data_IF_154306131761
#
_entry.id   IF_154306131761
#
_cell.length_a   1.000
_cell.length_b   1.000
_cell.length_c   1.000
_cell.angle_alpha   90.00
_cell.angle_beta   90.00
_cell.angle_gamma   90.00
#
_symmetry.space_group_name_H-M   'P 1'
#
loop_
_entity.id
_entity.type
_entity.pdbx_description
1 polymer ?
#
# COMPACT_ATOMS: atom_id res chain seq x y z
N UNK A 1 -10.54 29.20 -49.96
CA UNK A 1 -9.60 30.45 -48.99
C UNK A 1 -9.64 29.75 -47.80
N UNK A 2 -8.32 28.99 -47.34
CA UNK A 2 -8.81 28.49 -46.08
C UNK A 2 -7.74 29.34 -45.05
N UNK A 3 -8.30 30.31 -44.26
CA UNK A 3 -7.53 31.15 -43.18
C UNK A 3 -6.09 30.64 -42.58
N UNK A 4 -5.24 30.98 -42.43
CA UNK A 4 -3.76 30.18 -41.79
C UNK A 4 -4.10 30.58 -40.01
N UNK A 5 -4.22 29.99 -39.36
CA UNK A 5 -4.54 29.10 -37.55
C UNK A 5 -3.18 30.04 -37.33
N UNK A 6 -3.57 30.65 -36.52
CA UNK A 6 -1.92 31.40 -36.00
C UNK A 6 -1.05 30.62 -34.58
N UNK A 7 -0.01 30.50 -34.84
CA UNK A 7 0.57 29.66 -34.07
C UNK A 7 0.41 29.54 -32.86
N UNK A 8 -0.14 31.02 -32.06
CA UNK A 8 -0.52 30.84 -30.97
C UNK A 8 -1.85 30.11 -30.85
N UNK A 9 -2.67 29.74 -31.45
CA UNK A 9 -3.85 29.02 -31.47
C UNK A 9 -3.68 27.57 -30.85
N UNK A 10 -2.83 27.34 -31.85
CA UNK A 10 -2.00 25.78 -31.50
C UNK A 10 -1.55 25.55 -30.27
N UNK A 11 -0.65 26.57 -29.57
CA UNK A 11 -0.12 26.48 -27.92
C UNK A 11 -1.07 26.50 -27.03
N UNK A 12 -2.13 27.62 -27.01
CA UNK A 12 -3.35 27.19 -26.40
C UNK A 12 -3.89 26.36 -26.42
N UNK A 13 -4.02 25.37 -26.92
CA UNK A 13 -5.01 24.03 -27.74
C UNK A 13 -3.71 23.19 -26.79
N UNK A 14 -2.56 22.80 -26.95
CA UNK A 14 -1.72 22.01 -26.37
C UNK A 14 -1.63 22.17 -24.93
N UNK A 15 -1.87 23.28 -23.88
CA UNK A 15 -1.97 23.44 -22.61
C UNK A 15 -3.36 22.78 -21.96
N UNK A 16 -4.36 23.07 -22.75
CA UNK A 16 -5.88 22.70 -22.74
C UNK A 16 -6.03 20.78 -22.69
N UNK A 17 -5.14 20.57 -23.27
CA UNK A 17 -4.82 18.83 -23.72
C UNK A 17 -4.03 18.51 -22.29
N UNK A 18 -2.84 18.94 -22.03
CA UNK A 18 -2.06 18.96 -20.50
C UNK A 18 -2.41 19.17 -19.25
N UNK A 19 -3.45 20.39 -18.97
CA UNK A 19 -3.94 20.71 -17.66
C UNK A 19 -4.95 20.17 -17.46
N UNK A 20 -5.73 19.54 -18.16
CA UNK A 20 -7.28 18.70 -17.96
C UNK A 20 -6.76 17.17 -17.66
N UNK A 21 -5.29 16.83 -17.27
CA UNK A 21 -5.60 15.27 -17.17
C UNK A 21 -5.37 15.03 -15.52
N UNK A 22 -5.17 16.38 -14.41
CA UNK A 22 -5.16 15.87 -13.19
C UNK A 22 -6.33 16.52 -12.60
N UNK A 23 -7.13 16.01 -11.50
CA UNK A 23 -8.12 16.43 -10.66
C UNK A 23 -9.95 16.02 -10.95
N UNK A 24 -10.12 14.78 -12.00
CA UNK A 24 -11.37 14.26 -11.77
C UNK A 24 -11.04 12.74 -11.75
N UNK A 25 -11.09 12.01 -10.45
CA UNK A 25 -11.11 11.17 -9.88
C UNK A 25 -13.20 11.04 -9.65
N UNK A 26 -12.97 10.12 -10.59
CA UNK A 26 -14.85 9.96 -10.24
C UNK A 26 -14.91 8.29 -11.08
N UNK A 27 -15.21 7.36 -10.71
CA UNK A 27 -16.04 6.16 -11.53
C UNK A 27 -15.59 5.95 -12.77
N UNK A 28 -14.94 4.58 -13.00
CA UNK A 28 -15.22 3.99 -13.72
C UNK A 28 -14.26 2.53 -13.02
N UNK A 29 -14.93 1.65 -12.11
CA UNK A 29 -14.68 0.70 -11.85
C UNK A 29 -16.04 -0.09 -12.53
N UNK A 30 -15.52 -0.53 -13.67
CA UNK A 30 -16.23 -1.39 -13.72
C UNK A 30 -17.04 -2.60 -13.14
N UNK A 31 -17.83 -3.05 -13.21
CA UNK A 31 -18.73 -4.37 -12.55
C UNK A 31 -17.90 -5.39 -12.92
N UNK A 32 -16.45 -5.96 -12.63
CA UNK A 32 -16.29 -6.96 -12.62
C UNK A 32 -17.21 -7.96 -11.83
N UNK A 33 -17.69 -8.74 -12.29
CA UNK A 33 -18.83 -9.67 -11.72
C UNK A 33 -17.68 -10.75 -10.35
N UNK A 34 -18.31 -10.40 -9.14
CA UNK A 34 -17.77 -11.24 -7.92
C UNK A 34 -17.12 -12.74 -8.22
N UNK A 35 -15.41 -12.74 -8.58
CA UNK A 35 -15.21 -14.03 -8.61
C UNK A 35 -15.70 -14.45 -7.43
N UNK A 36 -16.82 -15.78 -7.11
CA UNK A 36 -17.19 -16.37 -5.93
C UNK A 36 -15.44 -16.72 -5.30
N UNK A 37 -14.70 -16.35 -4.48
CA UNK A 37 -13.88 -16.29 -3.40
C UNK A 37 -14.53 -17.29 -2.23
N UNK A 38 -14.59 -18.92 -2.35
CA UNK A 38 -15.27 -19.44 -1.33
C UNK A 38 -14.65 -19.56 0.05
N UNK A 39 -15.31 -18.76 0.78
CA UNK A 39 -14.38 -18.55 2.19
C UNK A 39 -14.82 -19.87 3.14
N UNK A 40 -14.85 -21.39 2.85
CA UNK A 40 -15.42 -21.68 3.73
C UNK A 40 -15.20 -21.35 5.29
N UNK A 41 -16.14 -21.47 5.99
CA UNK A 41 -16.87 -20.58 7.02
C UNK A 41 -15.68 -21.53 8.38
N UNK A 42 -15.47 -20.42 9.02
CA UNK A 42 -14.60 -20.55 10.28
C UNK A 42 -15.67 -19.57 11.15
N UNK A 43 -16.13 -21.07 11.94
CA UNK A 43 -16.84 -20.58 13.14
C UNK A 43 -16.40 -19.30 14.08
N UNK A 44 -17.32 -18.48 14.52
CA UNK A 44 -17.72 -17.63 15.71
C UNK A 44 -16.84 -18.44 17.04
N UNK A 45 -15.74 -17.86 17.39
CA UNK A 45 -15.04 -18.29 18.69
C UNK A 45 -14.16 -17.02 19.23
N UNK A 46 -14.13 -16.84 20.01
CA UNK A 46 -12.77 -15.79 20.66
C UNK A 46 -12.76 -14.34 20.15
N UNK A 47 -13.41 -13.73 20.44
CA UNK A 47 -13.41 -12.77 21.25
C UNK A 47 -11.97 -11.85 21.91
N UNK A 48 -11.03 -12.26 21.31
CA UNK A 48 -9.74 -11.34 21.60
C UNK A 48 -9.51 -10.11 21.11
N UNK A 49 -10.03 -8.88 21.83
CA UNK A 49 -9.66 -7.56 21.33
C UNK A 49 -8.08 -6.93 20.83
N UNK A 50 -7.54 -7.84 19.80
CA UNK A 50 -6.18 -7.95 19.57
C UNK A 50 -6.45 -6.67 18.54
N UNK A 51 -6.84 -5.12 18.83
CA UNK A 51 -6.39 -3.91 17.79
C UNK A 51 -7.94 -3.62 17.06
N UNK A 52 -8.32 -2.51 17.75
CA UNK A 52 -9.51 -2.06 16.79
C UNK A 52 -8.94 -0.67 16.17
N UNK A 53 -8.11 -0.66 14.97
CA UNK A 53 -7.69 -0.13 14.27
C UNK A 53 -8.13 -0.45 13.07
N UNK A 54 -7.98 0.23 11.72
CA UNK A 54 -8.25 0.29 10.50
C UNK A 54 -7.41 -1.36 10.05
N UNK A 55 -8.07 -2.10 9.49
CA UNK A 55 -7.41 -3.47 8.76
C UNK A 55 -5.91 -3.06 8.29
N UNK A 56 -4.81 -3.63 8.40
CA UNK A 56 -3.40 -3.40 7.71
C UNK A 56 -2.62 -2.33 8.74
N UNK A 57 -3.51 -1.38 9.53
CA UNK A 57 -2.75 -0.70 10.18
C UNK A 57 -2.35 -0.89 11.46
N UNK A 58 -2.90 -1.83 12.04
CA UNK A 58 -2.87 -2.65 13.52
C UNK A 58 -1.44 -2.97 13.46
N UNK A 59 0.03 -2.61 14.72
CA UNK A 59 0.57 -3.10 15.03
C UNK A 59 0.73 -4.54 15.34
N UNK A 60 -0.35 -5.08 15.97
CA UNK A 60 -0.53 -6.74 16.25
C UNK A 60 -1.93 -7.56 15.60
N UNK A 61 -1.65 -8.27 14.88
CA UNK A 61 -3.03 -9.31 14.49
C UNK A 61 -2.56 -10.49 14.21
N UNK A 62 -3.31 -11.52 14.15
CA UNK A 62 -3.57 -12.64 14.33
C UNK A 62 -2.23 -13.69 15.21
N UNK A 63 -1.89 -12.96 16.15
CA UNK A 63 -1.10 -13.24 17.47
C UNK A 63 0.15 -13.03 16.98
N UNK A 64 0.52 -12.10 15.67
CA UNK A 64 1.86 -11.52 15.31
C UNK A 64 1.75 -10.12 15.98
N UNK A 65 3.40 -9.81 16.75
CA UNK A 65 3.44 -8.13 16.27
C UNK A 65 4.48 -7.70 15.76
N UNK A 66 4.45 -6.92 14.78
CA UNK A 66 5.43 -6.49 14.11
C UNK A 66 5.97 -4.99 14.91
N UNK A 67 7.37 -5.06 15.17
CA UNK A 67 7.93 -3.64 16.04
C UNK A 67 9.24 -3.13 15.23
N UNK A 68 9.18 -2.14 14.34
CA UNK A 68 10.20 -1.31 13.77
C UNK A 68 11.17 -1.16 15.25
N UNK A 69 12.21 -1.19 14.35
CA UNK A 69 13.64 -0.44 15.15
C UNK A 69 13.46 1.11 15.28
N UNK A 70 13.24 1.97 14.25
CA UNK A 70 12.76 3.08 13.82
C UNK A 70 11.54 3.69 13.25
N UNK A 71 10.81 4.80 13.84
CA UNK A 71 9.80 5.04 13.08
C UNK A 71 10.23 6.29 12.91
N UNK A 72 11.12 7.26 13.19
CA UNK A 72 11.37 8.45 12.49
C UNK A 72 12.18 8.63 11.12
N UNK A 73 12.44 9.40 10.56
CA UNK A 73 13.17 9.42 9.45
C UNK A 73 13.36 10.48 8.83
N UNK A 74 14.15 11.20 7.84
CA UNK A 74 14.75 12.70 7.62
C UNK A 74 14.01 12.26 6.32
N UNK A 75 13.48 13.65 6.12
CA UNK A 75 12.44 13.75 5.07
C UNK A 75 13.73 13.99 3.42
N UNK A 76 13.28 13.17 2.62
CA UNK A 76 14.45 13.35 1.25
C UNK A 76 15.68 12.23 1.33
N UNK A 77 15.75 12.14 2.52
CA UNK A 77 17.05 10.98 2.43
C UNK A 77 16.36 9.51 2.70
N UNK A 78 17.39 8.66 1.91
CA UNK A 78 17.30 7.12 1.81
C UNK A 78 17.79 6.12 3.09
N UNK A 79 16.73 5.65 3.89
CA UNK A 79 16.92 5.02 5.07
C UNK A 79 16.73 3.45 4.88
N UNK A 80 17.77 2.69 5.57
CA UNK A 80 16.87 1.23 5.85
C UNK A 80 16.16 1.17 6.70
N UNK A 81 14.34 0.52 6.64
CA UNK A 81 13.60 0.82 7.25
C UNK A 81 13.78 -1.01 7.89
N UNK A 82 14.06 -1.53 9.52
CA UNK A 82 14.84 -2.15 9.80
C UNK A 82 13.02 -2.47 10.94
N UNK A 83 12.73 -3.70 10.90
CA UNK A 83 11.95 -4.02 12.08
C UNK A 83 12.24 -5.76 12.19
N UNK A 84 11.31 -6.31 13.57
CA UNK A 84 10.99 -7.51 13.76
C UNK A 84 9.52 -8.36 13.92
N UNK A 85 9.25 -9.15 13.71
CA UNK A 85 8.15 -9.92 13.80
C UNK A 85 8.04 -10.66 14.69
N UNK A 86 7.42 -10.45 16.00
CA UNK A 86 7.09 -11.79 17.33
C UNK A 86 5.93 -12.15 17.15
N UNK A 87 5.84 -13.42 17.62
CA UNK A 87 4.91 -14.39 18.01
C UNK A 87 4.50 -13.79 19.38
N UNK A 88 3.19 -14.70 19.60
CA UNK A 88 2.47 -13.89 21.06
C UNK A 88 3.12 -14.31 22.62
N UNK A 89 3.91 -15.50 22.10
CA UNK A 89 4.97 -15.74 22.96
C UNK A 89 6.07 -15.31 23.17
N UNK A 90 6.25 -13.75 22.87
CA UNK A 90 7.94 -12.86 22.14
C UNK A 90 8.56 -13.07 21.08
N UNK A 91 8.73 -14.84 20.72
CA UNK A 91 9.92 -14.79 19.75
C UNK A 91 10.25 -14.58 18.54
N UNK A 92 10.69 -14.37 18.41
CA UNK A 92 11.38 -13.56 17.38
C UNK A 92 10.93 -14.57 15.81
N UNK A 93 10.16 -13.68 14.70
CA UNK A 93 9.45 -15.28 13.45
C UNK A 93 10.47 -14.66 12.37
N UNK A 94 11.53 -16.02 11.78
CA UNK A 94 12.13 -16.11 11.03
C UNK A 94 11.68 -16.61 9.96
N UNK A 95 11.04 -17.96 9.81
CA UNK A 95 10.91 -19.33 9.28
C UNK A 95 9.47 -18.32 8.09
N UNK A 96 9.53 -17.69 7.61
CA UNK A 96 8.55 -17.03 6.67
C UNK A 96 8.40 -18.06 5.37
N UNK A 97 7.14 -18.59 5.16
CA UNK A 97 6.98 -19.36 3.37
C UNK A 97 7.17 -18.34 2.51
N UNK A 98 7.68 -18.74 1.24
CA UNK A 98 7.49 -17.89 0.88
C UNK A 98 6.44 -18.54 -0.28
N UNK A 99 5.93 -17.07 -1.43
CA UNK A 99 4.89 -16.90 -2.02
C UNK A 99 5.46 -16.47 -2.67
N UNK A 100 4.83 -17.18 -3.96
CA UNK A 100 5.75 -16.34 -5.17
C UNK A 100 7.26 -16.53 -5.30
N UNK A 101 8.04 -15.22 -5.59
CA UNK A 101 9.30 -15.16 -5.40
C UNK A 101 9.80 -14.48 -3.92
N UNK A 102 8.97 -14.09 -3.21
CA UNK A 102 9.08 -13.48 -2.06
C UNK A 102 8.51 -14.10 -0.71
N UNK A 103 9.06 -13.87 0.23
CA UNK A 103 8.76 -14.45 1.39
C UNK A 103 7.99 -13.43 2.40
N UNK A 104 7.97 -12.17 2.30
CA UNK A 104 7.35 -11.22 2.57
C UNK A 104 7.28 -9.86 1.78
N UNK A 105 6.05 -8.68 1.79
CA UNK A 105 5.80 -7.73 1.05
C UNK A 105 5.32 -7.27 2.10
N UNK A 106 5.76 -5.74 2.07
CA UNK A 106 5.80 -4.52 3.23
C UNK A 106 5.10 -3.34 2.04
N UNK A 107 4.08 -2.72 2.58
CA UNK A 107 3.40 -1.79 2.12
C UNK A 107 3.78 -0.59 3.39
N UNK A 108 4.53 0.56 2.82
CA UNK A 108 4.65 1.87 3.67
C UNK A 108 3.86 2.64 3.33
N UNK A 109 2.60 3.54 3.67
CA UNK A 109 1.80 4.09 3.27
C UNK A 109 1.69 5.61 4.51
N UNK A 110 2.25 6.30 3.56
CA UNK A 110 1.92 7.88 4.88
C UNK A 110 0.53 7.96 5.14
N UNK A 111 0.51 8.88 6.33
CA UNK A 111 -0.62 9.22 7.16
C UNK A 111 -1.73 9.98 6.18
N UNK A 112 -0.81 10.89 5.86
CA UNK A 112 -1.55 12.05 4.90
C UNK A 112 -2.06 11.13 3.20
N UNK A 113 -2.25 10.19 2.98
CA UNK A 113 -2.20 9.25 2.11
C UNK A 113 -1.27 9.35 0.18
N UNK A 114 -0.68 10.35 0.91
CA UNK A 114 0.03 11.14 -0.18
C UNK A 114 1.51 10.49 -0.78
N UNK A 115 1.52 8.93 -0.32
CA UNK A 115 2.71 8.30 -0.69
C UNK A 115 2.28 6.87 -0.49
N UNK A 116 3.17 6.17 -1.30
CA UNK A 116 3.24 4.76 -1.11
C UNK A 116 4.12 3.88 -2.04
N UNK A 117 4.71 2.78 -0.82
CA UNK A 117 5.73 2.02 -1.62
C UNK A 117 5.50 0.65 -1.35
N UNK A 118 6.01 -0.43 -2.02
CA UNK A 118 6.00 -1.57 -2.31
C UNK A 118 6.96 -2.44 -2.33
N UNK A 119 7.60 -3.00 -1.34
CA UNK A 119 8.60 -3.58 -0.99
C UNK A 119 8.66 -4.77 -0.32
N UNK A 120 9.76 -5.71 -0.73
CA UNK A 120 10.33 -7.16 -0.65
C UNK A 120 11.09 -7.04 0.80
N UNK A 121 11.29 -6.69 2.19
CA UNK A 121 12.16 -7.26 2.85
C UNK A 121 12.67 -8.52 2.67
N UNK A 122 14.27 -8.63 3.29
CA UNK A 122 15.19 -9.66 3.40
C UNK A 122 15.29 -9.73 4.74
N UNK A 123 15.49 -10.83 4.91
CA UNK A 123 16.02 -11.05 6.79
C UNK A 123 17.40 -10.81 6.88
N UNK A 124 17.78 -10.16 7.36
CA UNK A 124 19.21 -9.28 8.03
C UNK A 124 19.77 -10.43 7.91
N UNK A 125 21.03 -10.40 7.47
CA UNK A 125 22.24 -11.35 7.58
C UNK A 125 22.76 -11.53 9.02
#
# INVERSE_FOLDING_TARGET
MRAPVPLLALLAGLVALLGFGINFGESVVGRAAPARHDHGGHGIGNDDDHGRGPGGLAVASQGYVLRPRTTRFTAGEFETFRFTVFADNGAPVTDFAQRGDRQMNLLVVRRDMSGYQHLYPIMDS
#
